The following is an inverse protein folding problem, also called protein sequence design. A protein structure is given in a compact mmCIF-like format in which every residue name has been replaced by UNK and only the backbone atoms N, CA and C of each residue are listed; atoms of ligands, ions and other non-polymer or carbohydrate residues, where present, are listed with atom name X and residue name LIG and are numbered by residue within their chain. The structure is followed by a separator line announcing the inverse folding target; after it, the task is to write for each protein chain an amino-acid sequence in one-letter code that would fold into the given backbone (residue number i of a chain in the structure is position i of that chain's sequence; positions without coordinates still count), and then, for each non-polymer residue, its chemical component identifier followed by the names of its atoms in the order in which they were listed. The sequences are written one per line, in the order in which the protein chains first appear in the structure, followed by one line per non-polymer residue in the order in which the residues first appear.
data_IF_426603841222
#
_entry.id   IF_426603841222
#
_cell.length_a   1.000
_cell.length_b   1.000
_cell.length_c   1.000
_cell.angle_alpha   90.00
_cell.angle_beta   90.00
_cell.angle_gamma   90.00
#
_symmetry.space_group_name_H-M   'P 1'
#
loop_
_entity.id
_entity.type
_entity.pdbx_description
1 polymer ?
#
# COMPACT_ATOMS: atom_id res chain seq x y z
N UNK A 1 -44.47 -8.44 -18.11
CA UNK A 1 -45.42 -8.55 -19.00
C UNK A 1 -46.75 -7.93 -18.76
N UNK A 2 -46.89 -7.57 -16.90
CA UNK A 2 -47.90 -7.15 -16.46
C UNK A 2 -48.39 -5.32 -16.50
N UNK A 3 -46.91 -4.86 -16.96
CA UNK A 3 -46.86 -3.17 -17.11
C UNK A 3 -47.45 -2.69 -18.43
N UNK A 4 -47.03 -3.45 -19.74
CA UNK A 4 -47.68 -3.18 -20.80
C UNK A 4 -48.78 -3.05 -21.18
N UNK A 5 -50.27 -3.88 -19.89
CA UNK A 5 -51.20 -3.88 -20.02
C UNK A 5 -52.15 -2.57 -19.56
N UNK A 6 -51.00 -2.15 -18.88
CA UNK A 6 -51.37 -0.61 -17.83
C UNK A 6 -52.09 0.56 -18.61
N UNK A 7 -50.61 0.90 -19.69
CA UNK A 7 -51.07 1.79 -20.90
C UNK A 7 -52.16 2.19 -21.58
N UNK A 8 -53.04 1.07 -21.78
CA UNK A 8 -53.90 0.80 -22.22
C UNK A 8 -55.34 1.76 -21.94
N UNK A 9 -55.87 2.31 -20.72
CA UNK A 9 -56.10 2.20 -19.79
C UNK A 9 -56.58 4.14 -19.95
N UNK A 10 -55.49 4.72 -19.80
CA UNK A 10 -56.02 5.96 -19.92
C UNK A 10 -56.54 7.47 -21.06
N UNK A 11 -57.58 7.10 -20.56
CA UNK A 11 -58.22 8.01 -22.27
C UNK A 11 -58.19 9.47 -21.98
N UNK A 12 -57.66 10.21 -21.04
CA UNK A 12 -57.22 11.46 -20.67
C UNK A 12 -55.50 11.61 -20.94
N UNK A 13 -55.32 12.85 -22.19
CA UNK A 13 -53.55 12.84 -22.68
C UNK A 13 -52.89 13.12 -21.95
N UNK A 14 -53.20 14.16 -20.50
CA UNK A 14 -52.75 14.61 -19.36
C UNK A 14 -52.21 13.43 -18.17
N UNK A 15 -53.22 12.10 -17.94
CA UNK A 15 -52.53 11.07 -17.30
C UNK A 15 -51.42 10.30 -18.22
N UNK A 16 -51.22 9.97 -19.52
CA UNK A 16 -50.06 9.66 -20.26
C UNK A 16 -48.87 10.27 -19.93
N UNK A 17 -48.54 11.25 -20.03
CA UNK A 17 -48.00 12.21 -19.73
C UNK A 17 -46.90 12.37 -18.57
N UNK A 18 -48.06 12.12 -17.48
CA UNK A 18 -48.11 11.88 -15.72
C UNK A 18 -47.22 9.70 -15.68
N UNK A 19 -47.73 9.38 -16.48
CA UNK A 19 -46.91 7.87 -16.66
C UNK A 19 -46.29 7.70 -16.99
N UNK A 20 -45.77 8.49 -18.34
CA UNK A 20 -44.52 8.46 -18.93
C UNK A 20 -43.23 9.18 -18.43
N UNK A 21 -43.70 10.27 -17.60
CA UNK A 21 -42.32 10.82 -16.73
C UNK A 21 -42.17 9.63 -15.73
N UNK A 22 -43.17 8.92 -15.00
CA UNK A 22 -42.68 8.37 -13.83
C UNK A 22 -42.03 7.05 -14.46
N UNK A 23 -42.29 6.31 -15.59
CA UNK A 23 -41.79 5.29 -16.01
C UNK A 23 -40.53 5.92 -16.58
N UNK A 24 -39.78 7.28 -16.83
CA UNK A 24 -38.29 7.76 -17.10
C UNK A 24 -37.91 7.88 -16.15
N UNK A 25 -38.64 8.26 -14.71
CA UNK A 25 -37.71 7.95 -13.41
C UNK A 25 -37.38 7.13 -13.07
N UNK A 26 -38.23 5.72 -13.11
CA UNK A 26 -37.71 4.38 -12.64
C UNK A 26 -37.17 4.02 -13.49
N UNK A 27 -36.99 4.20 -14.80
CA UNK A 27 -35.62 3.46 -15.81
C UNK A 27 -34.44 4.47 -15.13
N UNK A 28 -34.67 6.11 -14.91
CA UNK A 28 -32.96 6.30 -14.42
C UNK A 28 -33.20 5.66 -13.18
N UNK A 29 -33.67 5.51 -12.22
CA UNK A 29 -33.20 4.58 -11.01
C UNK A 29 -32.61 3.21 -11.16
N UNK A 30 -33.32 2.08 -12.20
CA UNK A 30 -32.89 1.01 -12.58
C UNK A 30 -31.77 1.28 -13.00
N UNK A 31 -31.16 1.76 -14.01
CA UNK A 31 -30.24 2.46 -14.70
C UNK A 31 -28.95 2.86 -14.14
N UNK A 32 -29.12 3.50 -12.77
CA UNK A 32 -28.55 4.23 -11.91
C UNK A 32 -27.80 2.96 -11.13
N UNK A 33 -28.60 1.93 -10.31
CA UNK A 33 -28.50 1.01 -9.74
C UNK A 33 -27.58 0.34 -10.10
N UNK A 34 -27.86 -0.21 -11.40
CA UNK A 34 -27.17 -1.10 -12.12
C UNK A 34 -25.60 -0.43 -12.40
N UNK A 35 -25.55 0.78 -12.85
CA UNK A 35 -23.96 1.22 -13.31
C UNK A 35 -23.57 1.04 -11.96
N UNK A 36 -23.86 1.57 -10.60
CA UNK A 36 -22.96 1.52 -9.58
C UNK A 36 -22.86 -0.06 -9.40
N UNK A 37 -24.02 -0.68 -9.12
CA UNK A 37 -23.45 -1.71 -8.59
C UNK A 37 -22.03 -2.70 -9.44
N UNK A 38 -22.19 -2.18 -11.10
CA UNK A 38 -21.26 -2.80 -11.93
C UNK A 38 -20.08 -2.27 -11.82
N UNK A 39 -20.45 -1.05 -10.98
CA UNK A 39 -18.74 -0.17 -11.21
C UNK A 39 -18.26 -0.93 -9.35
N UNK A 40 -18.96 -1.53 -8.93
CA UNK A 40 -18.71 -2.01 -7.27
C UNK A 40 -18.11 -3.39 -7.90
N UNK A 41 -18.10 -3.95 -8.39
CA UNK A 41 -17.92 -5.43 -8.88
C UNK A 41 -16.83 -5.29 -10.25
N UNK A 42 -16.75 -4.52 -10.78
CA UNK A 42 -15.85 -3.95 -11.78
C UNK A 42 -14.54 -3.57 -11.30
N UNK A 43 -14.73 -2.69 -10.21
CA UNK A 43 -13.27 -2.66 -9.31
C UNK A 43 -13.31 -2.76 -7.93
N UNK A 44 -12.66 -4.19 -7.57
CA UNK A 44 -12.23 -4.70 -6.54
C UNK A 44 -11.21 -3.90 -5.65
N UNK A 45 -11.67 -3.23 -4.76
CA UNK A 45 -10.99 -2.47 -3.22
C UNK A 45 -9.83 -3.51 -2.80
N UNK A 46 -8.53 -3.62 -3.86
CA UNK A 46 -7.29 -3.70 -3.16
C UNK A 46 -6.83 -2.48 -2.44
N UNK A 47 -7.60 -2.32 -0.82
CA UNK A 47 -7.07 -1.72 -0.16
C UNK A 47 -5.88 -2.52 0.68
N UNK A 48 -4.06 -1.98 0.46
CA UNK A 48 -2.85 -2.72 1.32
C UNK A 48 -3.59 -2.70 3.00
N UNK A 49 -2.90 -3.49 3.43
CA UNK A 49 -3.51 -3.59 4.91
C UNK A 49 -2.69 -2.46 6.17
N UNK A 50 -1.71 -2.12 5.22
CA UNK A 50 -0.72 -0.98 6.33
C UNK A 50 -0.42 0.00 5.35
N UNK A 51 -0.85 1.50 4.89
CA UNK A 51 -0.39 2.46 4.05
C UNK A 51 0.85 3.07 4.50
N UNK A 52 0.40 3.21 5.64
CA UNK A 52 1.52 4.70 6.53
C UNK A 52 2.17 4.02 7.45
N UNK A 53 3.36 4.69 8.12
CA UNK A 53 3.88 4.25 9.64
C UNK A 53 3.03 4.78 10.88
N UNK A 54 2.18 5.60 10.69
CA UNK A 54 1.07 6.24 11.67
C UNK A 54 -0.36 5.07 11.90
N UNK A 55 -0.11 4.69 10.61
CA UNK A 55 -1.45 3.72 10.59
C UNK A 55 -1.08 2.14 11.35
N UNK A 56 0.47 1.98 10.71
CA UNK A 56 1.20 0.51 11.84
C UNK A 56 1.19 1.01 13.05
N UNK A 57 1.55 2.33 13.59
CA UNK A 57 1.40 2.44 15.28
C UNK A 57 0.01 2.93 16.15
N UNK A 58 -0.98 2.80 15.22
CA UNK A 58 -2.19 2.98 15.68
C UNK A 58 -2.80 1.03 15.67
N UNK A 59 -2.34 0.61 15.05
CA UNK A 59 -2.66 -1.05 14.96
C UNK A 59 -1.38 -1.98 15.43
N UNK A 60 -0.41 -0.97 16.30
CA UNK A 60 0.69 -1.80 16.66
C UNK A 60 0.09 -3.36 17.70
N UNK A 61 -0.57 -3.61 18.04
CA UNK A 61 -1.66 -4.69 18.98
C UNK A 61 -1.76 -6.03 17.92
N UNK A 62 -1.97 -5.24 16.74
CA UNK A 62 -2.58 -6.72 15.07
C UNK A 62 -1.02 -7.03 14.46
N UNK A 63 -0.35 -6.08 13.85
CA UNK A 63 0.75 -6.10 13.07
C UNK A 63 2.19 -6.18 14.00
N UNK A 64 2.95 -7.14 13.60
CA UNK A 64 4.14 -6.97 13.60
C UNK A 64 5.34 -6.20 12.77
N UNK A 65 6.42 -6.01 13.25
CA UNK A 65 7.16 -5.09 11.97
C UNK A 65 8.76 -5.37 12.42
N UNK A 66 9.59 -5.13 11.20
CA UNK A 66 10.74 -5.74 11.21
C UNK A 66 11.79 -4.75 11.11
N UNK A 67 13.10 -3.86 11.18
CA UNK A 67 13.59 -2.96 10.94
C UNK A 67 15.25 -3.32 11.07
N UNK A 68 15.75 -3.65 9.55
CA UNK A 68 17.26 -3.66 9.60
C UNK A 68 18.29 -3.34 10.60
N UNK A 69 18.88 -4.30 11.67
CA UNK A 69 19.42 -4.25 12.39
C UNK A 69 21.17 -3.28 11.97
N UNK A 70 21.89 -1.87 12.46
CA UNK A 70 22.90 -1.99 12.26
C UNK A 70 22.87 -1.09 11.03
N UNK A 71 21.95 -0.96 10.55
CA UNK A 71 21.55 -0.21 9.30
C UNK A 71 21.98 1.44 9.23
N UNK A 72 22.42 2.01 8.19
CA UNK A 72 22.09 3.19 8.03
C UNK A 72 20.80 3.91 8.56
N UNK A 73 19.69 3.14 8.26
CA UNK A 73 18.27 3.76 8.63
C UNK A 73 18.27 3.75 10.15
N UNK A 74 19.08 3.02 10.91
CA UNK A 74 18.61 2.94 12.16
C UNK A 74 19.18 4.03 12.66
N UNK A 75 20.79 4.27 12.48
CA UNK A 75 21.79 5.14 13.40
C UNK A 75 20.87 6.84 12.74
N UNK A 76 20.33 6.91 11.17
CA UNK A 76 20.20 8.28 10.63
C UNK A 76 18.34 8.05 11.68
N UNK A 77 17.77 7.44 12.09
CA UNK A 77 16.39 7.68 12.49
C UNK A 77 16.84 8.11 14.69
N UNK A 78 17.81 7.35 14.81
CA UNK A 78 18.03 8.03 16.27
C UNK A 78 18.73 9.42 16.27
N UNK A 79 19.09 9.93 15.44
CA UNK A 79 20.21 11.27 14.99
C UNK A 79 19.19 12.63 14.79
N UNK A 80 18.07 11.95 13.75
CA UNK A 80 17.08 12.55 13.14
C UNK A 80 15.86 13.29 14.27
N UNK A 81 15.38 14.35 13.80
CA UNK A 81 14.56 15.32 15.18
C UNK A 81 13.73 15.49 14.14
N UNK A 82 13.23 15.40 12.55
CA UNK A 82 12.41 15.66 11.76
C UNK A 82 11.15 15.04 12.32
N UNK A 83 10.28 15.96 11.81
CA UNK A 83 8.65 16.02 12.49
C UNK A 83 8.16 14.54 11.08
N UNK A 84 8.92 14.45 10.81
CA UNK A 84 7.86 13.27 9.36
C UNK A 84 8.64 11.48 9.89
N UNK A 85 9.70 11.92 10.59
CA UNK A 85 10.43 10.53 11.20
C UNK A 85 10.29 10.17 12.46
N UNK A 86 9.32 10.89 13.35
CA UNK A 86 8.73 10.52 14.64
C UNK A 86 8.01 9.11 14.75
N UNK A 87 7.11 9.17 14.49
CA UNK A 87 6.49 7.83 13.97
C UNK A 87 7.14 6.34 13.25
N UNK A 88 8.53 6.62 12.74
CA UNK A 88 9.52 5.52 12.83
C UNK A 88 10.30 5.64 13.79
N UNK A 89 10.56 6.53 14.50
CA UNK A 89 11.52 6.51 15.71
C UNK A 89 10.66 5.78 17.07
N UNK A 90 9.55 6.30 17.00
CA UNK A 90 8.22 5.34 17.87
C UNK A 90 8.78 3.87 17.77
N UNK A 91 8.15 3.49 16.57
CA UNK A 91 8.74 2.23 16.23
C UNK A 91 9.95 1.70 16.61
N UNK A 92 10.87 2.38 16.81
CA UNK A 92 12.34 1.66 17.16
C UNK A 92 12.16 1.86 18.54
N UNK A 93 11.63 2.55 19.16
CA UNK A 93 11.45 2.69 20.68
C UNK A 93 10.58 1.83 21.71
N UNK A 94 9.75 1.52 20.52
CA UNK A 94 8.49 0.86 21.54
C UNK A 94 8.89 -0.44 20.89
N UNK A 95 10.06 -1.21 21.69
CA UNK A 95 10.39 -2.28 22.06
C UNK A 95 9.23 -3.12 22.49
N UNK A 96 8.10 -3.39 22.10
CA UNK A 96 6.98 -4.02 22.66
C UNK A 96 6.87 -5.62 22.43
N UNK A 97 7.73 -6.45 22.07
CA UNK A 97 7.58 -7.82 21.44
C UNK A 97 6.91 -7.72 20.05
N UNK A 98 6.49 -7.12 19.55
CA UNK A 98 6.12 -6.93 18.29
C UNK A 98 7.43 -6.49 17.31
N UNK A 99 8.01 -6.12 17.78
CA UNK A 99 9.24 -4.90 16.73
C UNK A 99 10.14 -5.81 16.83
N UNK A 100 10.65 -6.92 15.74
CA UNK A 100 11.78 -7.57 15.46
C UNK A 100 13.44 -6.51 14.66
N UNK A 101 14.08 -7.40 15.16
CA UNK A 101 15.82 -6.67 14.28
C UNK A 101 15.38 -8.04 13.44
N UNK A 102 16.41 -7.13 12.12
CA UNK A 102 16.13 -7.96 10.82
C UNK A 102 17.79 -7.77 10.43
N UNK A 103 18.45 -8.90 9.79
CA UNK A 103 19.71 -8.57 9.23
C UNK A 103 19.74 -9.20 7.87
N UNK A 104 20.06 -9.02 6.85
CA UNK A 104 20.15 -9.53 5.53
C UNK A 104 20.29 -10.60 5.47
N UNK A 105 21.09 -11.70 5.75
CA UNK A 105 21.14 -13.39 5.96
C UNK A 105 19.63 -13.58 6.58
N UNK A 106 18.51 -13.19 7.55
CA UNK A 106 17.62 -13.33 7.76
C UNK A 106 16.20 -13.41 6.54
N UNK A 107 16.57 -12.50 5.42
CA UNK A 107 15.51 -11.87 4.60
C UNK A 107 14.48 -12.96 4.07
N UNK A 108 14.64 -14.12 3.70
CA UNK A 108 14.14 -15.38 3.44
C UNK A 108 12.82 -15.48 4.39
N UNK A 109 13.26 -15.53 5.61
CA UNK A 109 12.44 -15.90 7.14
C UNK A 109 11.61 -14.46 7.52
N UNK A 110 12.24 -13.20 7.00
CA UNK A 110 10.89 -12.21 6.89
C UNK A 110 9.81 -12.41 5.63
N UNK A 111 10.17 -12.52 4.73
CA UNK A 111 9.39 -12.64 3.51
C UNK A 111 8.30 -13.59 3.95
N UNK A 112 8.43 -14.81 4.59
CA UNK A 112 7.46 -15.96 4.91
C UNK A 112 7.20 -15.60 5.82
N UNK A 113 7.25 -14.44 7.28
CA UNK A 113 6.22 -14.21 7.89
C UNK A 113 5.46 -12.65 7.15
N UNK A 114 5.54 -12.64 6.40
CA UNK A 114 4.91 -10.95 5.51
C UNK A 114 4.20 -11.72 4.16
N UNK A 115 4.27 -13.06 4.02
CA UNK A 115 3.68 -13.77 3.16
C UNK A 115 2.41 -14.40 4.29
N UNK A 116 2.31 -14.25 5.63
CA UNK A 116 1.32 -14.85 6.51
C UNK A 116 0.78 -13.23 7.02
N UNK A 117 0.87 -12.41 6.46
CA UNK A 117 -0.26 -11.23 6.48
C UNK A 117 -0.13 -10.10 7.85
N UNK A 118 0.53 -10.37 8.91
CA UNK A 118 0.70 -9.54 10.10
C UNK A 118 1.53 -9.03 10.40
N UNK A 119 2.79 -9.77 9.34
CA UNK A 119 4.02 -8.43 9.16
C UNK A 119 4.09 -7.81 8.28
N UNK A 120 5.37 -6.64 8.66
CA UNK A 120 5.39 -5.17 7.95
C UNK A 120 7.27 -5.38 8.08
N UNK A 121 7.58 -5.28 6.45
CA UNK A 121 9.30 -5.02 7.00
C UNK A 121 10.09 -3.39 6.62
N UNK A 122 10.32 -3.01 6.86
CA UNK A 122 10.82 -1.50 7.03
C UNK A 122 12.46 -1.83 6.18
N UNK A 123 12.75 -1.23 5.26
CA UNK A 123 13.85 -1.40 4.57
C UNK A 123 13.80 -0.19 3.57
N UNK A 124 14.75 0.02 2.46
CA UNK A 124 15.34 0.23 1.34
C UNK A 124 14.29 0.07 0.44
N UNK A 125 13.42 1.03 -0.55
CA UNK A 125 12.73 0.89 -1.59
C UNK A 125 13.29 -0.26 -2.66
N UNK A 126 14.66 0.39 -2.94
CA UNK A 126 15.14 -0.90 -3.92
C UNK A 126 15.20 -2.10 -3.52
N UNK A 127 15.62 -2.46 -2.06
CA UNK A 127 15.52 -3.96 -1.32
C UNK A 127 14.06 -4.61 -1.69
N UNK A 128 13.12 -3.99 -1.42
CA UNK A 128 11.80 -4.31 -1.13
C UNK A 128 11.61 -4.75 -2.52
N UNK A 129 11.81 -3.41 -3.74
CA UNK A 129 11.28 -3.73 -5.27
C UNK A 129 12.05 -4.95 -5.38
N UNK A 130 13.35 -5.21 -5.01
CA UNK A 130 14.02 -6.40 -5.76
C UNK A 130 13.64 -8.15 -4.70
N UNK A 131 12.96 -7.61 -4.31
CA UNK A 131 12.59 -9.10 -3.33
C UNK A 131 11.21 -9.35 -3.51
N UNK A 132 10.51 -8.19 -3.48
CA UNK A 132 9.24 -8.51 -4.71
C UNK A 132 9.13 -9.23 -6.19
N UNK A 133 9.85 -8.52 -6.72
CA UNK A 133 10.26 -9.13 -8.53
C UNK A 133 10.64 -10.46 -8.09
N UNK A 134 12.09 -10.67 -7.17
CA UNK A 134 12.57 -12.33 -7.18
C UNK A 134 11.35 -13.15 -6.63
N UNK A 135 10.37 -12.84 -5.67
CA UNK A 135 9.43 -13.59 -5.36
C UNK A 135 8.55 -13.83 -6.61
N UNK A 136 7.90 -12.39 -7.28
CA UNK A 136 7.33 -12.64 -8.12
C UNK A 136 8.03 -13.60 -9.74
N UNK A 137 8.95 -13.79 -9.54
CA UNK A 137 9.90 -14.46 -10.94
C UNK A 137 9.74 -16.25 -10.41
N UNK A 138 9.57 -16.48 -9.38
CA UNK A 138 9.73 -18.05 -8.42
C UNK A 138 8.69 -18.40 -8.42
N UNK A 139 7.56 -17.70 -7.78
CA UNK A 139 6.13 -17.83 -7.62
C UNK A 139 4.94 -17.65 -9.15
N UNK A 140 5.24 -17.07 -10.24
CA UNK A 140 4.28 -16.02 -10.38
C UNK A 140 3.35 -14.88 -10.13
N UNK A 141 3.45 -14.97 -8.71
CA UNK A 141 2.64 -14.46 -7.98
C UNK A 141 2.82 -12.85 -7.61
N UNK A 142 1.73 -11.88 -7.65
CA UNK A 142 2.20 -10.50 -7.00
C UNK A 142 1.52 -10.46 -4.97
N UNK A 143 2.38 -11.09 -3.89
CA UNK A 143 1.54 -11.45 -2.88
C UNK A 143 2.54 -9.60 -2.06
N UNK A 144 3.20 -9.34 -2.54
CA UNK A 144 3.98 -8.25 -1.66
C UNK A 144 3.16 -6.55 -2.10
N UNK A 145 2.72 -5.98 -1.10
CA UNK A 145 2.73 -4.49 -1.78
C UNK A 145 3.72 -3.58 -0.82
N UNK A 146 3.66 -2.50 -1.73
CA UNK A 146 4.71 -1.17 -0.79
C UNK A 146 4.25 -0.09 -0.78
N UNK A 147 4.41 0.11 0.91
CA UNK A 147 3.83 1.67 1.66
C UNK A 147 3.90 2.54 1.04
N UNK A 148 2.63 3.51 0.27
CA UNK A 148 2.94 4.90 0.20
C UNK A 148 3.80 6.21 0.47
N UNK A 149 4.16 5.59 1.86
CA UNK A 149 4.96 6.36 2.94
C UNK A 149 6.91 6.20 2.25
N UNK A 150 7.03 6.75 1.89
CA UNK A 150 8.37 6.40 0.99
C UNK A 150 8.97 7.31 1.82
N UNK A 151 10.02 6.79 3.03
CA UNK A 151 10.95 7.60 3.61
C UNK A 151 11.99 8.42 2.16
N UNK A 152 12.17 9.21 1.74
CA UNK A 152 13.02 10.44 0.96
C UNK A 152 14.06 10.58 1.69
N UNK A 153 15.09 9.79 2.19
CA UNK A 153 16.17 9.38 2.48
C UNK A 153 17.14 9.72 1.21
N UNK A 154 17.48 10.41 0.58
CA UNK A 154 18.51 10.08 -0.64
C UNK A 154 19.34 9.31 -0.01
N UNK A 155 19.47 7.75 -0.91
CA UNK A 155 20.32 6.73 -0.17
C UNK A 155 21.92 7.51 -0.84
N UNK A 156 22.82 7.26 0.34
CA UNK A 156 24.09 7.85 -0.05
C UNK A 156 24.68 6.77 -0.32
N UNK A 157 24.65 6.29 -1.71
CA UNK A 157 25.49 5.05 -2.42
C UNK A 157 26.77 5.92 -2.72
N UNK A 158 27.71 5.61 -2.09
CA UNK A 158 28.97 5.52 -2.68
C UNK A 158 30.08 4.64 -2.19
N UNK A 159 31.38 4.62 -3.06
CA UNK A 159 32.01 3.68 -2.86
C UNK A 159 33.11 3.49 -1.64
N UNK A 160 33.28 3.13 -0.96
CA UNK A 160 34.51 3.16 0.02
C UNK A 160 35.46 2.75 -0.37
N UNK A 161 36.49 3.30 0.01
CA UNK A 161 37.92 2.98 -0.80
C UNK A 161 39.08 3.14 0.62
N UNK A 162 39.75 2.59 0.47
CA UNK A 162 40.68 2.66 2.08
C UNK A 162 41.06 4.55 1.64
N UNK A 163 41.42 5.21 2.57
CA UNK A 163 41.88 6.49 2.98
C UNK A 163 43.07 6.98 2.38
N UNK A 164 44.26 5.99 1.64
CA UNK A 164 45.35 6.70 0.97
C UNK A 164 45.44 5.96 -0.03
N UNK A 165 43.87 5.54 -0.64
CA UNK A 165 43.93 4.67 -2.03
C UNK A 165 44.37 5.75 -3.18
N UNK A 166 44.96 5.52 -3.97
CA UNK A 166 45.93 6.62 -5.75
C UNK A 166 44.29 6.79 -6.54
N UNK A 167 43.33 5.90 -6.64
CA UNK A 167 42.31 5.64 -6.85
C UNK A 167 41.10 6.72 -6.33
N UNK A 168 41.03 6.98 -5.20
CA UNK A 168 40.43 7.66 -5.01
C UNK A 168 40.20 9.41 -5.68
N UNK A 169 41.08 9.67 -6.23
CA UNK A 169 41.35 11.17 -7.28
C UNK A 169 40.45 10.36 -8.82
N UNK A 170 40.53 9.29 -8.95
CA UNK A 170 40.01 8.79 -10.18
C UNK A 170 38.26 8.76 -9.78
N UNK A 171 38.03 7.79 -9.16
CA UNK A 171 36.79 7.97 -8.19
C UNK A 171 35.79 9.46 -8.50
N UNK A 172 36.35 10.08 -7.74
CA UNK A 172 35.30 10.98 -7.41
C UNK A 172 35.59 12.35 -8.36
N UNK A 173 36.11 12.18 -9.81
CA UNK A 173 36.13 12.79 -11.23
C UNK A 173 35.12 12.71 -12.27
N UNK A 174 34.31 11.74 -11.75
CA UNK A 174 33.04 11.30 -12.46
C UNK A 174 31.51 11.67 -11.59
#
# INVERSE_FOLDING_TARGET
MYVVHLWSVTKTDGARLIVGTWWLVVMVIVATYSGSLVAFLTFPKMEPAVETVDDLLERREEFTWTIPAGSFIEDFLLVSTTEGLIGYKQLLQENKGNAGKHDSVTYDENVEEVKGGKHVVIDWATSLKISSRNEHLNTGECFFSLGNDVLLLGEPISMALPSDSPYLRIVNTQ
#
